data_IF_313968916643
#
_entry.id   IF_313968916643
#
_cell.length_a   1.000
_cell.length_b   1.000
_cell.length_c   1.000
_cell.angle_alpha   90.00
_cell.angle_beta   90.00
_cell.angle_gamma   90.00
#
_symmetry.space_group_name_H-M   'P 1'
#
loop_
_entity.id
_entity.type
_entity.pdbx_description
1 polymer ?
#
# COMPACT_ATOMS: atom_id res chain seq x y z
N UNK A 1 -42.81 -13.63 -31.76
CA UNK A 1 -41.27 -14.88 -31.16
C UNK A 1 -39.84 -13.72 -30.56
N UNK A 2 -40.32 -13.82 -28.89
CA UNK A 2 -38.69 -13.35 -28.26
C UNK A 2 -37.67 -13.57 -28.28
N UNK A 3 -36.71 -13.10 -28.64
CA UNK A 3 -35.12 -13.92 -28.90
C UNK A 3 -34.61 -13.06 -27.39
N UNK A 4 -34.99 -13.98 -26.10
CA UNK A 4 -34.09 -13.43 -25.13
C UNK A 4 -32.71 -13.81 -25.23
N UNK A 5 -31.49 -12.48 -25.58
CA UNK A 5 -30.39 -12.71 -25.82
C UNK A 5 -29.69 -12.64 -24.50
N UNK A 6 -29.53 -13.70 -23.52
CA UNK A 6 -29.09 -14.16 -22.08
C UNK A 6 -27.38 -13.69 -22.61
N UNK A 7 -27.22 -12.01 -22.37
CA UNK A 7 -25.73 -12.28 -22.22
C UNK A 7 -25.06 -12.30 -20.98
N UNK A 8 -24.67 -13.65 -21.11
CA UNK A 8 -24.22 -14.32 -19.74
C UNK A 8 -22.87 -13.46 -20.22
N UNK A 9 -22.66 -12.15 -19.20
CA UNK A 9 -21.22 -11.83 -18.78
C UNK A 9 -20.87 -12.85 -17.59
N UNK A 10 -19.78 -13.20 -18.25
CA UNK A 10 -18.90 -14.07 -17.26
C UNK A 10 -17.99 -12.68 -16.61
N UNK A 11 -18.55 -12.23 -15.70
CA UNK A 11 -17.78 -12.12 -14.52
C UNK A 11 -16.05 -12.80 -14.30
N UNK A 12 -15.15 -12.44 -15.04
CA UNK A 12 -13.80 -12.90 -14.39
C UNK A 12 -14.06 -12.45 -12.97
N UNK A 13 -13.79 -13.04 -11.97
CA UNK A 13 -13.02 -12.66 -10.48
C UNK A 13 -11.85 -11.97 -11.21
N UNK A 14 -12.56 -10.70 -10.76
CA UNK A 14 -11.26 -9.44 -10.71
C UNK A 14 -11.02 -9.63 -9.31
N UNK A 15 -9.54 -10.35 -8.63
CA UNK A 15 -9.10 -10.12 -8.33
C UNK A 15 -8.04 -8.81 -7.91
N UNK A 16 -8.94 -7.54 -7.04
CA UNK A 16 -7.86 -6.56 -7.31
C UNK A 16 -9.18 -5.86 -6.24
N UNK A 17 -8.36 -5.30 -5.11
CA UNK A 17 -9.01 -4.41 -4.00
C UNK A 17 -9.37 -2.98 -4.83
N UNK A 18 -9.88 -2.83 -4.13
CA UNK A 18 -10.68 -1.20 -4.65
C UNK A 18 -10.46 -0.33 -3.58
N UNK A 19 -9.93 1.32 -3.74
CA UNK A 19 -9.93 2.01 -3.27
C UNK A 19 -11.03 3.56 -3.35
N UNK A 20 -11.04 3.99 -2.42
CA UNK A 20 -12.20 5.26 -2.37
C UNK A 20 -11.41 6.64 -1.65
N UNK A 21 -11.74 7.69 -2.19
CA UNK A 21 -11.78 9.19 -1.48
C UNK A 21 -12.27 9.72 -1.66
N UNK A 22 -13.18 10.39 -0.89
CA UNK A 22 -13.99 11.06 -0.59
C UNK A 22 -13.37 12.83 -0.16
N UNK A 23 -13.69 13.99 -0.85
CA UNK A 23 -12.62 15.10 -0.49
C UNK A 23 -13.41 15.81 0.29
N UNK A 24 -12.81 16.42 1.43
CA UNK A 24 -13.73 17.50 1.95
C UNK A 24 -14.69 18.38 1.72
N UNK A 25 -14.76 18.62 0.28
CA UNK A 25 -15.86 19.59 -0.25
C UNK A 25 -17.34 18.55 -0.19
N UNK A 26 -17.22 16.98 0.14
CA UNK A 26 -18.28 16.26 -0.26
C UNK A 26 -18.40 15.63 1.46
N UNK A 27 -18.27 16.20 2.42
CA UNK A 27 -18.20 15.65 3.47
C UNK A 27 -18.96 16.27 4.81
N UNK A 28 -19.58 16.74 5.73
CA UNK A 28 -20.46 17.11 6.55
C UNK A 28 -19.78 18.05 7.62
N UNK A 29 -18.27 17.29 7.67
CA UNK A 29 -17.39 18.10 8.55
C UNK A 29 -16.21 18.46 7.43
N UNK A 30 -15.83 18.31 6.74
CA UNK A 30 -14.84 18.76 5.95
C UNK A 30 -13.60 17.99 5.82
N UNK A 31 -13.96 17.08 6.77
CA UNK A 31 -13.02 15.43 6.37
C UNK A 31 -12.11 15.18 4.78
N UNK A 32 -11.28 14.39 4.75
CA UNK A 32 -11.57 13.24 3.68
C UNK A 32 -11.47 11.91 3.98
N UNK A 33 -12.50 11.67 3.79
CA UNK A 33 -12.52 9.99 4.14
C UNK A 33 -11.59 9.27 2.90
N UNK A 34 -11.12 8.53 3.52
CA UNK A 34 -10.70 7.01 2.48
C UNK A 34 -10.97 5.56 2.89
N UNK A 35 -11.12 4.70 2.00
CA UNK A 35 -11.57 3.17 2.69
C UNK A 35 -10.84 2.91 1.38
N UNK A 36 -10.88 1.19 1.62
CA UNK A 36 -10.90 -0.15 0.49
C UNK A 36 -11.40 -0.87 1.18
N UNK A 37 -11.57 -1.82 0.06
CA UNK A 37 -12.07 -3.56 -0.18
C UNK A 37 -10.76 -4.16 -0.07
N UNK A 38 -10.60 -5.53 0.26
CA UNK A 38 -9.72 -6.58 -0.14
C UNK A 38 -10.41 -7.47 -0.50
N UNK A 39 -10.15 -8.06 -1.69
CA UNK A 39 -10.98 -8.69 -2.26
C UNK A 39 -10.21 -9.95 -2.97
N UNK A 40 -10.02 -10.87 -1.61
CA UNK A 40 -9.12 -11.63 -1.51
C UNK A 40 -10.02 -13.19 -0.71
N UNK A 41 -9.52 -13.75 -0.44
CA UNK A 41 -9.74 -15.68 0.15
C UNK A 41 -10.94 -14.61 0.79
N UNK A 42 -12.46 -15.33 1.32
CA UNK A 42 -12.83 -15.02 2.05
C UNK A 42 -12.84 -14.87 3.34
N UNK A 43 -11.99 -16.05 4.15
CA UNK A 43 -11.48 -16.14 5.49
C UNK A 43 -10.04 -15.05 5.93
N UNK A 44 -10.27 -14.28 5.23
CA UNK A 44 -8.69 -13.45 5.58
C UNK A 44 -9.40 -12.38 6.55
N UNK A 45 -9.26 -12.56 7.70
CA UNK A 45 -8.91 -11.59 9.03
C UNK A 45 -8.09 -10.72 9.27
N UNK A 46 -8.89 -9.49 9.31
CA UNK A 46 -7.95 -8.21 9.46
C UNK A 46 -7.95 -7.83 11.16
N UNK A 47 -6.69 -7.54 11.23
CA UNK A 47 -6.83 -6.61 12.58
C UNK A 47 -6.49 -5.33 12.76
N UNK A 48 -6.86 -4.07 13.69
CA UNK A 48 -6.67 -2.71 13.37
C UNK A 48 -5.36 -2.69 15.09
N UNK A 49 -3.98 -2.39 14.28
CA UNK A 49 -3.15 -2.46 15.14
C UNK A 49 -2.62 -0.90 15.29
N UNK A 50 -1.86 -0.33 16.68
CA UNK A 50 -0.75 0.58 16.46
C UNK A 50 0.77 0.46 16.44
N UNK A 51 1.08 1.12 15.76
CA UNK A 51 2.32 1.29 15.96
C UNK A 51 2.91 2.51 16.70
N UNK A 52 3.52 2.24 17.55
CA UNK A 52 4.11 3.19 18.52
C UNK A 52 4.94 4.23 17.75
N UNK A 53 5.15 5.35 18.34
CA UNK A 53 6.67 6.58 17.70
C UNK A 53 8.01 5.67 18.48
N UNK A 54 8.53 5.42 17.74
CA UNK A 54 9.88 4.73 18.13
C UNK A 54 11.30 5.98 17.67
N UNK A 55 11.90 6.30 18.57
CA UNK A 55 13.37 7.07 18.36
C UNK A 55 14.36 5.91 18.14
N UNK A 56 14.89 6.04 16.25
CA UNK A 56 15.30 4.66 16.18
C UNK A 56 16.93 4.81 16.50
N UNK A 57 17.64 4.04 16.67
CA UNK A 57 19.21 4.05 16.50
C UNK A 57 19.86 4.35 15.52
N UNK A 58 21.00 5.07 15.17
CA UNK A 58 21.60 5.77 14.31
C UNK A 58 21.91 4.26 13.41
N UNK A 59 21.57 4.37 11.87
CA UNK A 59 21.50 3.39 10.68
C UNK A 59 20.92 2.63 11.06
N UNK A 60 19.49 2.45 11.80
CA UNK A 60 18.46 1.55 12.02
C UNK A 60 17.85 1.41 10.40
N UNK A 61 17.51 0.04 10.06
CA UNK A 61 16.73 -0.27 8.62
C UNK A 61 16.03 -1.20 9.21
N UNK A 62 15.00 -0.67 7.90
CA UNK A 62 13.51 -1.37 7.70
C UNK A 62 13.87 -2.11 6.86
N UNK A 63 13.32 -3.80 7.08
CA UNK A 63 13.69 -5.02 6.71
C UNK A 63 12.40 -5.26 5.83
N UNK A 64 11.68 -5.79 4.77
CA UNK A 64 10.79 -6.33 4.06
C UNK A 64 11.22 -7.83 4.05
N UNK A 65 10.43 -8.60 5.24
CA UNK A 65 10.60 -10.56 5.11
C UNK A 65 10.10 -10.45 3.64
N UNK A 66 9.18 -10.36 2.79
CA UNK A 66 8.55 -10.64 1.61
C UNK A 66 9.40 -10.74 0.87
N UNK A 67 10.08 -10.28 0.64
CA UNK A 67 11.64 -9.86 -0.27
C UNK A 67 12.95 -9.32 -0.40
N UNK A 68 13.39 -9.34 1.17
CA UNK A 68 14.40 -8.66 1.34
C UNK A 68 14.54 -7.03 0.55
N UNK A 69 13.89 -6.31 0.64
CA UNK A 69 14.15 -4.88 0.63
C UNK A 69 14.43 -4.32 1.72
N UNK A 70 15.65 -2.95 1.89
CA UNK A 70 16.06 -2.50 2.53
C UNK A 70 16.22 -1.37 2.34
N UNK A 71 15.13 -0.38 3.74
CA UNK A 71 15.47 1.39 3.68
C UNK A 71 15.62 2.03 4.98
N UNK A 72 16.36 2.43 4.80
CA UNK A 72 16.84 3.30 6.26
C UNK A 72 15.83 4.02 6.70
N UNK A 73 15.63 4.09 8.19
CA UNK A 73 14.50 4.43 8.78
C UNK A 73 15.10 5.41 9.74
N UNK A 74 14.25 7.00 9.97
CA UNK A 74 14.28 8.18 10.15
C UNK A 74 14.81 7.43 11.59
N UNK A 75 15.47 8.79 11.91
CA UNK A 75 15.77 9.19 13.34
C UNK A 75 14.42 9.06 14.24
N UNK A 76 13.31 9.46 13.55
CA UNK A 76 12.07 9.29 14.97
C UNK A 76 10.64 8.80 13.82
N UNK A 77 10.32 7.49 13.88
CA UNK A 77 9.39 6.52 13.08
C UNK A 77 8.20 7.36 14.05
N UNK A 78 7.37 7.81 13.38
CA UNK A 78 6.20 8.38 14.05
C UNK A 78 4.71 7.11 14.11
N UNK A 79 4.06 7.97 14.94
CA UNK A 79 3.04 6.93 15.47
C UNK A 79 2.02 6.73 14.41
N UNK A 80 1.77 5.39 13.83
CA UNK A 80 0.49 5.32 13.04
C UNK A 80 -0.38 3.92 13.43
N UNK A 81 -1.43 4.23 13.10
CA UNK A 81 -2.48 2.85 13.01
C UNK A 81 -2.55 2.10 11.70
N UNK A 82 -2.35 1.09 11.68
CA UNK A 82 -2.11 0.13 10.19
C UNK A 82 -3.22 -1.07 10.57
N UNK A 83 -3.79 -1.69 9.44
CA UNK A 83 -4.87 -3.04 9.10
C UNK A 83 -3.19 -3.85 8.51
N UNK A 84 -2.74 -4.88 9.19
CA UNK A 84 -1.86 -5.75 9.01
C UNK A 84 -2.48 -6.83 7.86
N UNK A 85 -2.05 -7.10 6.86
CA UNK A 85 -2.09 -8.65 6.28
C UNK A 85 -1.86 -9.48 7.62
N UNK A 86 -2.53 -10.53 7.39
CA UNK A 86 -2.57 -11.58 8.59
C UNK A 86 -2.05 -13.26 8.11
N UNK A 87 -0.74 -12.79 6.58
CA UNK A 87 0.08 -13.90 6.86
C UNK A 87 1.33 -13.99 7.32
N UNK A 88 1.91 -14.59 8.07
CA UNK A 88 2.35 -14.85 9.09
C UNK A 88 3.68 -14.77 8.83
N UNK A 89 4.23 -15.88 7.60
CA UNK A 89 5.45 -15.74 6.90
C UNK A 89 6.38 -14.44 6.22
N UNK A 90 5.31 -13.39 5.81
CA UNK A 90 5.38 -12.64 5.33
C UNK A 90 6.08 -11.37 6.28
N UNK A 91 6.07 -11.28 7.46
CA UNK A 91 6.17 -10.15 8.33
C UNK A 91 5.36 -9.19 8.69
N UNK A 92 5.72 -7.83 9.33
CA UNK A 92 5.09 -6.93 8.74
C UNK A 92 4.71 -6.49 7.60
N UNK A 93 3.43 -6.60 7.25
CA UNK A 93 2.98 -6.11 6.19
C UNK A 93 1.52 -5.31 6.28
N UNK A 94 1.43 -4.28 6.66
CA UNK A 94 0.94 -2.80 6.72
C UNK A 94 -0.06 -2.67 5.58
N UNK A 95 -1.15 -3.02 5.24
CA UNK A 95 -1.56 -2.84 3.92
C UNK A 95 -2.18 -1.05 3.94
N UNK A 96 -2.48 -0.69 4.80
CA UNK A 96 -3.94 0.89 4.97
C UNK A 96 -3.52 1.26 6.61
N UNK A 97 -3.37 2.87 6.49
CA UNK A 97 -3.37 3.40 7.47
C UNK A 97 -2.84 4.71 7.58
N UNK A 98 -3.16 5.31 8.69
CA UNK A 98 -2.69 6.83 8.49
C UNK A 98 -1.84 7.25 10.37
N UNK A 99 -1.37 8.39 10.09
CA UNK A 99 0.17 8.13 10.88
C UNK A 99 -0.82 9.65 12.26
N UNK A 100 0.27 9.95 12.67
CA UNK A 100 -0.41 10.99 13.89
C UNK A 100 -0.09 12.73 13.19
N UNK A 101 -0.32 12.42 12.26
CA UNK A 101 -0.15 13.81 11.09
C UNK A 101 -1.70 13.82 10.74
N UNK A 102 -2.04 12.56 10.15
CA UNK A 102 -3.51 12.52 9.48
C UNK A 102 -3.34 12.42 8.18
N UNK A 103 -1.64 11.69 7.97
CA UNK A 103 -1.51 11.24 6.37
C UNK A 103 -2.40 9.78 7.02
N UNK A 104 -2.46 9.33 5.42
CA UNK A 104 -3.39 8.21 4.76
C UNK A 104 -2.82 7.44 3.56
N UNK A 105 -2.18 6.27 3.89
CA UNK A 105 -1.72 5.38 2.93
C UNK A 105 -2.81 4.16 2.82
N UNK A 106 -2.86 4.15 1.58
CA UNK A 106 -3.39 2.44 1.10
C UNK A 106 -2.67 1.89 -0.03
N UNK A 107 -1.85 0.78 0.14
CA UNK A 107 -1.25 0.09 -1.09
C UNK A 107 -2.02 -0.85 -1.34
N UNK A 108 -1.91 -1.28 -2.84
CA UNK A 108 -2.75 -2.28 -3.70
C UNK A 108 -2.21 -3.13 -4.96
N UNK A 109 -1.89 -4.10 -4.94
CA UNK A 109 -1.47 -4.30 -6.56
C UNK A 109 -2.28 -4.72 -7.19
N UNK A 110 -2.91 -4.04 -7.85
CA UNK A 110 -4.14 -3.67 -8.45
C UNK A 110 -3.78 -3.81 -10.31
N UNK A 111 -2.34 -3.11 -10.16
CA UNK A 111 -2.27 -2.86 -11.63
C UNK A 111 -0.24 -3.88 -12.18
N UNK A 112 -0.34 -3.90 -13.28
CA UNK A 112 1.00 -4.73 -13.73
C UNK A 112 1.24 -4.27 -14.99
N UNK A 113 2.83 -3.92 -15.26
CA UNK A 113 3.46 -3.32 -16.48
C UNK A 113 3.13 -4.79 -17.28
N UNK A 114 3.10 -3.81 -18.61
CA UNK A 114 2.35 -5.18 -19.65
C UNK A 114 4.11 -5.65 -20.45
N UNK A 115 4.14 -6.68 -21.27
CA UNK A 115 5.27 -7.33 -21.72
C UNK A 115 6.25 -6.31 -22.50
N UNK A 116 6.08 -5.49 -22.64
CA UNK A 116 6.58 -4.30 -23.69
C UNK A 116 7.39 -3.52 -22.71
N UNK A 117 6.83 -3.09 -21.68
CA UNK A 117 7.37 -2.51 -20.61
C UNK A 117 8.39 -3.26 -19.87
N UNK A 118 7.99 -4.24 -19.30
CA UNK A 118 8.94 -5.52 -18.65
C UNK A 118 10.20 -5.39 -19.18
N UNK A 119 10.18 -5.55 -20.57
CA UNK A 119 11.63 -5.68 -21.22
C UNK A 119 12.64 -4.34 -21.16
N UNK A 120 12.04 -2.95 -21.34
CA UNK A 120 12.85 -1.56 -20.48
C UNK A 120 13.29 -1.72 -19.55
N UNK A 121 12.08 -1.72 -18.43
CA UNK A 121 11.68 -1.08 -17.43
C UNK A 121 11.54 -2.26 -16.36
N UNK A 122 11.89 -3.82 -16.12
CA UNK A 122 11.99 -4.33 -15.48
C UNK A 122 11.29 -4.57 -14.05
N UNK A 123 11.05 -5.13 -13.29
CA UNK A 123 10.33 -5.55 -12.01
C UNK A 123 12.09 -5.54 -10.97
N UNK A 124 11.98 -5.42 -10.07
CA UNK A 124 13.43 -5.52 -9.36
C UNK A 124 12.87 -6.10 -8.02
N UNK A 125 13.55 -7.66 -7.99
CA UNK A 125 13.30 -8.50 -7.09
C UNK A 125 13.08 -7.62 -5.70
N UNK A 126 14.27 -7.14 -5.65
CA UNK A 126 14.27 -6.57 -3.94
C UNK A 126 14.40 -4.97 -4.00
N UNK A 127 13.52 -4.64 -4.79
CA UNK A 127 12.57 -3.48 -4.73
C UNK A 127 11.34 -3.36 -4.18
N UNK A 128 11.02 -1.70 -3.79
CA UNK A 128 10.00 -1.36 -3.23
C UNK A 128 8.70 -2.37 -3.59
N UNK A 129 7.87 -3.25 -2.41
CA UNK A 129 6.98 -3.92 -2.21
C UNK A 129 5.46 -3.26 -1.63
N UNK A 130 4.84 -4.30 -2.35
CA UNK A 130 3.15 -3.85 -1.24
C UNK A 130 3.68 -3.73 0.14
N UNK A 131 3.70 -4.62 0.62
CA UNK A 131 4.55 -5.04 2.11
C UNK A 131 5.53 -4.44 2.71
N UNK A 132 6.43 -4.13 1.97
CA UNK A 132 6.80 -2.70 2.88
C UNK A 132 6.20 -1.33 2.74
N UNK A 133 5.56 -0.88 1.75
CA UNK A 133 5.22 0.62 1.37
C UNK A 133 4.80 1.28 2.41
N UNK A 134 3.36 0.82 3.19
CA UNK A 134 2.87 1.56 4.28
C UNK A 134 3.74 1.36 5.83
N UNK A 135 4.41 0.39 6.00
CA UNK A 135 5.31 0.53 7.17
C UNK A 135 6.78 1.32 6.98
N UNK A 136 7.15 2.00 5.75
CA UNK A 136 7.90 2.87 5.54
C UNK A 136 7.52 4.36 5.56
N UNK A 137 6.36 4.56 4.86
CA UNK A 137 5.84 5.92 4.58
C UNK A 137 5.33 6.85 5.85
N UNK A 138 4.39 5.41 6.44
CA UNK A 138 3.68 6.47 7.45
C UNK A 138 4.24 6.98 8.87
N UNK A 139 4.98 6.32 9.07
CA UNK A 139 6.37 6.68 9.79
C UNK A 139 7.32 7.82 9.75
N UNK A 140 6.76 7.57 8.68
CA UNK A 140 8.49 8.48 7.71
C UNK A 140 8.09 10.55 7.53
N UNK A 141 6.69 10.70 7.84
CA UNK A 141 6.43 11.52 6.73
C UNK A 141 5.07 12.22 8.06
N UNK A 142 5.22 13.94 7.40
CA UNK A 142 3.90 14.68 8.42
C UNK A 142 3.12 15.37 6.93
N UNK A 143 3.12 15.18 5.63
CA UNK A 143 2.13 15.28 4.63
C UNK A 143 2.11 14.82 3.49
N UNK A 144 0.94 14.47 3.01
CA UNK A 144 0.82 13.43 1.76
C UNK A 144 2.06 13.36 0.26
N UNK A 145 1.83 15.13 0.44
CA UNK A 145 3.00 15.46 -0.41
C UNK A 145 4.13 14.60 -0.16
N UNK A 146 5.34 14.79 1.03
CA UNK A 146 6.03 14.33 1.54
C UNK A 146 6.42 12.01 1.25
N UNK A 147 5.04 11.81 1.58
CA UNK A 147 4.68 10.32 0.98
C UNK A 147 4.78 9.83 -0.56
N UNK A 148 4.35 11.00 -1.30
CA UNK A 148 4.87 10.73 -2.90
C UNK A 148 5.81 10.66 -3.16
N UNK A 149 6.87 11.89 -2.85
CA UNK A 149 8.37 12.52 -2.74
C UNK A 149 8.84 11.12 -2.56
N UNK A 150 8.66 10.80 -1.60
CA UNK A 150 9.13 9.53 -0.20
C UNK A 150 9.41 8.61 -1.64
N UNK A 151 7.89 8.18 -1.74
CA UNK A 151 7.91 6.66 -3.04
C UNK A 151 8.51 6.81 -4.15
N UNK A 152 8.31 8.08 -4.98
CA UNK A 152 9.08 8.30 -5.89
C UNK A 152 10.42 8.23 -5.89
N UNK A 153 11.23 8.55 -4.90
CA UNK A 153 12.81 8.59 -4.47
C UNK A 153 13.01 7.50 -4.14
N UNK A 154 12.06 6.52 -3.86
CA UNK A 154 12.44 5.18 -3.48
C UNK A 154 12.52 4.38 -4.62
N UNK A 155 11.68 4.69 -5.55
CA UNK A 155 11.34 3.53 -6.66
C UNK A 155 12.29 3.92 -7.40
N UNK A 156 12.79 5.75 -8.06
CA UNK A 156 14.08 6.09 -8.56
C UNK A 156 15.36 5.39 -8.01
N UNK A 157 16.13 5.05 -6.84
CA UNK A 157 17.02 4.67 -5.95
C UNK A 157 16.78 3.02 -6.23
N UNK A 158 16.07 2.61 -5.72
CA UNK A 158 15.93 0.92 -5.84
C UNK A 158 15.17 0.22 -6.18
N UNK A 159 13.99 0.86 -7.23
CA UNK A 159 13.11 0.21 -7.97
C UNK A 159 11.52 -0.74 -7.47
N UNK A 160 11.12 -1.04 -7.97
CA UNK A 160 9.97 -1.61 -7.55
C UNK A 160 9.83 -3.29 -8.03
N UNK A 161 9.43 -3.89 -6.92
CA UNK A 161 9.27 -5.23 -7.48
C UNK A 161 8.42 -5.61 -8.25
N UNK A 162 7.19 -4.91 -7.88
CA UNK A 162 5.34 -5.16 -8.56
C UNK A 162 4.99 -3.99 -9.19
N UNK A 163 3.91 -3.83 -9.81
CA UNK A 163 2.95 -2.83 -10.31
C UNK A 163 1.93 -2.60 -9.26
N UNK A 164 2.02 -1.41 -8.75
CA UNK A 164 1.00 -1.00 -7.49
C UNK A 164 0.04 0.17 -8.17
N UNK A 165 -0.73 0.87 -7.56
CA UNK A 165 -1.60 1.84 -6.56
C UNK A 165 -1.94 2.11 -5.26
N UNK A 166 -1.55 3.53 -5.65
CA UNK A 166 -1.15 3.91 -4.01
C UNK A 166 -2.11 5.18 -3.92
#
# INVERSE_FOLDING_TARGET
>A
MCIRDRLLLIAQPVEACTGFIIGKKLTADGSTLVGRTEDLEPNHNKNFVVRERVYNKKGAIFEDAANGFQYPLPEISYKYTAVPDVTPDQGIFDEAGFNEYGVSISATVSASANDKIQKVDPYVKDGLAESGLTSIVLPSVKTAREGVELIAKIVEEKGAAEGRCV
#
